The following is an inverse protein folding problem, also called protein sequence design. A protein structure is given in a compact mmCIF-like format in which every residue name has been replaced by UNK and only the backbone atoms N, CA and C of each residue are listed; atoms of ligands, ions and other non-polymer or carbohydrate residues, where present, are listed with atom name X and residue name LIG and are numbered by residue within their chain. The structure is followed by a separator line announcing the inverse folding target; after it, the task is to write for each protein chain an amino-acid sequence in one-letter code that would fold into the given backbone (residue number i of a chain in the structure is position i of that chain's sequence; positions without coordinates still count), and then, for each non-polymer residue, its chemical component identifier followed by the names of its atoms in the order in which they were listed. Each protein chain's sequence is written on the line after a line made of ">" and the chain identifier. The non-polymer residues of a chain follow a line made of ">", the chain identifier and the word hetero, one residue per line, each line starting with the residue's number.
data_IF_304362288042
#
_entry.id   IF_304362288042
#
_cell.length_a   1.000
_cell.length_b   1.000
_cell.length_c   1.000
_cell.angle_alpha   90.00
_cell.angle_beta   90.00
_cell.angle_gamma   90.00
#
_symmetry.space_group_name_H-M   'P 1'
#
loop_
_entity.id
_entity.type
_entity.pdbx_description
1 polymer ?
#
# COMPACT_ATOMS: atom_id res chain seq x y z
N UNK A 1 1.15 -9.93 8.98
CA UNK A 1 1.44 -9.94 7.05
C UNK A 1 1.56 -11.43 6.93
N UNK A 2 0.32 -12.20 6.31
CA UNK A 2 0.29 -13.44 6.37
C UNK A 2 1.18 -13.65 5.03
N UNK A 3 2.44 -14.12 4.87
CA UNK A 3 3.54 -14.30 3.80
C UNK A 3 2.59 -15.02 2.63
N UNK A 4 3.59 -15.53 1.47
CA UNK A 4 3.37 -15.74 0.39
C UNK A 4 2.23 -16.57 0.27
N UNK A 5 1.02 -16.72 -0.72
CA UNK A 5 0.43 -17.89 -0.40
C UNK A 5 1.40 -19.43 -0.84
N UNK A 6 0.85 -20.54 0.01
CA UNK A 6 1.39 -22.15 0.34
C UNK A 6 1.70 -22.69 -1.06
N UNK A 7 1.69 -22.09 -2.05
CA UNK A 7 2.33 -23.07 -3.06
C UNK A 7 2.50 -21.92 -4.26
N UNK A 8 2.83 -20.61 -4.01
CA UNK A 8 3.58 -19.70 -5.03
C UNK A 8 5.19 -20.18 -5.03
N UNK A 9 5.89 -19.34 -6.41
CA UNK A 9 7.42 -19.22 -6.54
C UNK A 9 7.43 -17.89 -6.67
N UNK A 10 8.50 -17.35 -6.71
CA UNK A 10 9.09 -16.62 -6.94
C UNK A 10 8.92 -16.21 -8.48
N UNK A 11 8.52 -15.19 -9.41
CA UNK A 11 8.52 -15.42 -10.97
C UNK A 11 9.56 -14.67 -11.15
N UNK A 12 10.94 -14.65 -10.34
CA UNK A 12 12.18 -14.35 -10.85
C UNK A 12 13.08 -15.27 -10.72
N UNK A 13 13.30 -16.06 -9.58
CA UNK A 13 14.35 -17.26 -9.41
C UNK A 13 13.48 -18.83 -10.27
N UNK A 14 12.30 -18.69 -9.75
CA UNK A 14 11.15 -20.06 -10.04
C UNK A 14 11.40 -20.52 -8.93
N UNK A 15 11.98 -20.41 -7.60
CA UNK A 15 11.90 -20.88 -6.72
C UNK A 15 11.02 -20.61 -5.16
N UNK A 16 11.08 -21.07 -3.90
CA UNK A 16 10.83 -20.92 -2.60
C UNK A 16 11.12 -19.51 -2.45
N UNK A 17 10.32 -18.34 -1.54
CA UNK A 17 10.66 -17.11 -1.18
C UNK A 17 11.83 -17.19 -0.42
N UNK A 18 12.86 -16.65 -0.87
CA UNK A 18 13.66 -16.48 0.81
C UNK A 18 13.79 -15.12 1.12
N UNK A 19 13.38 -14.35 2.06
CA UNK A 19 13.00 -13.13 2.74
C UNK A 19 11.96 -12.66 1.74
N UNK A 20 10.74 -13.25 1.82
CA UNK A 20 9.58 -12.55 0.92
C UNK A 20 9.28 -11.08 1.31
N UNK A 21 8.88 -9.98 0.27
CA UNK A 21 8.31 -8.90 0.11
C UNK A 21 7.33 -9.10 -0.99
N UNK A 22 6.02 -7.99 -0.51
CA UNK A 22 5.28 -7.39 -1.67
C UNK A 22 5.36 -6.21 -1.67
N UNK A 23 5.34 -6.35 -3.16
CA UNK A 23 4.93 -4.63 -3.60
C UNK A 23 3.52 -4.02 -3.59
N UNK A 24 3.77 -2.82 -3.92
CA UNK A 24 2.42 -2.22 -3.67
C UNK A 24 1.33 -2.53 -4.56
N UNK A 25 1.82 -3.61 -6.03
CA UNK A 25 1.34 -4.31 -6.56
C UNK A 25 0.47 -5.51 -6.27
N UNK A 26 0.74 -5.26 -4.84
CA UNK A 26 -0.08 -7.15 -4.43
C UNK A 26 1.03 -8.33 -4.38
N UNK A 27 1.86 -8.17 -5.43
CA UNK A 27 2.61 -9.62 -6.01
C UNK A 27 3.60 -9.74 -4.68
N UNK A 28 4.44 -10.70 -4.83
CA UNK A 28 5.29 -11.26 -3.61
C UNK A 28 6.55 -11.53 -4.73
N UNK A 29 7.97 -11.38 -4.18
CA UNK A 29 9.10 -12.03 -4.48
C UNK A 29 10.01 -12.08 -3.87
N UNK A 30 11.11 -12.68 -3.96
CA UNK A 30 12.56 -12.60 -2.71
C UNK A 30 13.20 -11.35 -2.59
N UNK A 31 13.69 -10.88 -1.90
CA UNK A 31 13.88 -9.56 -1.68
C UNK A 31 15.25 -9.47 -2.38
N UNK A 32 16.07 -10.65 -2.39
CA UNK A 32 17.58 -10.15 -3.54
C UNK A 32 16.86 -10.52 -5.27
N UNK A 33 16.22 -11.16 -5.36
CA UNK A 33 15.22 -10.86 -6.66
C UNK A 33 14.76 -9.36 -7.22
N UNK A 34 13.96 -8.98 -6.14
CA UNK A 34 13.44 -8.09 -6.71
C UNK A 34 14.63 -6.87 -6.73
N UNK A 35 15.31 -6.95 -5.64
CA UNK A 35 16.84 -5.64 -6.20
C UNK A 35 17.53 -6.06 -7.05
N UNK A 36 17.91 -7.25 -7.29
CA UNK A 36 19.13 -7.39 -8.69
C UNK A 36 18.00 -7.32 -10.17
N UNK A 37 16.30 -7.42 -10.30
CA UNK A 37 15.79 -6.86 -11.33
C UNK A 37 15.70 -5.34 -11.01
N UNK A 38 16.14 -4.39 -10.27
CA UNK A 38 15.83 -3.14 -10.20
C UNK A 38 17.18 -2.48 -10.63
N UNK A 39 18.66 -2.88 -10.28
CA UNK A 39 19.90 -3.12 -10.36
C UNK A 39 20.23 -3.45 -11.82
N UNK A 40 19.46 -4.39 -12.42
CA UNK A 40 19.58 -4.70 -13.86
C UNK A 40 18.89 -3.40 -14.54
N UNK A 41 17.87 -2.49 -14.04
CA UNK A 41 17.13 -1.75 -15.09
C UNK A 41 17.97 -0.42 -14.73
N UNK A 42 17.00 0.83 -14.56
CA UNK A 42 18.00 1.69 -14.43
C UNK A 42 17.68 2.24 -13.22
N UNK A 43 18.65 1.81 -12.58
CA UNK A 43 19.09 2.68 -10.79
C UNK A 43 18.37 3.95 -10.76
N UNK A 44 17.73 5.05 -11.53
CA UNK A 44 17.40 6.31 -11.35
C UNK A 44 16.00 6.25 -11.33
N UNK A 45 15.01 5.16 -11.74
CA UNK A 45 13.46 4.87 -11.97
C UNK A 45 13.47 3.68 -11.16
N UNK A 46 12.37 3.85 -10.63
CA UNK A 46 11.94 2.57 -9.64
C UNK A 46 11.45 0.98 -10.18
N UNK A 47 12.00 0.19 -10.42
CA UNK A 47 11.64 -1.05 -10.88
C UNK A 47 9.73 -1.41 -11.50
N UNK A 48 9.90 -1.63 -12.52
CA UNK A 48 8.84 -2.49 -12.98
C UNK A 48 7.81 -3.49 -12.70
N UNK A 49 6.90 -4.43 -11.79
CA UNK A 49 6.61 -5.28 -11.75
C UNK A 49 7.02 -6.65 -12.91
N UNK A 50 7.70 -7.66 -12.37
CA UNK A 50 8.01 -8.75 -13.29
C UNK A 50 6.28 -8.93 -14.48
N UNK A 51 4.74 -9.44 -13.19
CA UNK A 51 4.06 -9.66 -13.30
C UNK A 51 2.85 -8.80 -13.94
N UNK A 52 3.01 -7.60 -13.67
CA UNK A 52 2.09 -6.35 -13.84
C UNK A 52 2.44 -5.31 -14.91
N UNK A 53 3.76 -5.11 -14.65
CA UNK A 53 4.46 -4.08 -15.31
C UNK A 53 4.45 -2.97 -14.93
N UNK A 54 3.25 -2.25 -13.13
CA UNK A 54 3.62 -1.49 -12.92
C UNK A 54 4.53 -0.97 -11.79
N UNK A 55 4.49 0.54 -11.68
CA UNK A 55 5.90 0.60 -10.57
C UNK A 55 5.76 0.06 -9.65
N UNK A 56 7.20 -0.33 -9.02
CA UNK A 56 6.63 -0.74 -7.65
C UNK A 56 7.45 0.20 -6.97
N UNK A 57 6.98 1.03 -6.02
CA UNK A 57 7.40 2.17 -5.31
C UNK A 57 7.76 2.19 -3.96
N UNK A 58 6.65 1.06 -3.70
CA UNK A 58 6.88 0.40 -2.14
C UNK A 58 7.21 -0.92 -2.03
N UNK A 59 8.37 -1.57 -1.52
CA UNK A 59 8.12 -3.00 -1.03
C UNK A 59 8.57 -3.41 0.55
N UNK A 60 7.74 -4.01 0.88
CA UNK A 60 7.48 -4.34 2.12
C UNK A 60 7.35 -5.93 2.62
N UNK A 61 8.44 -6.23 3.60
CA UNK A 61 8.88 -7.51 3.88
C UNK A 61 7.77 -8.09 4.69
N UNK A 62 8.28 -9.61 4.63
CA UNK A 62 6.90 -10.16 5.77
C UNK A 62 7.51 -10.20 7.40
N UNK A 63 6.78 -10.10 8.33
CA UNK A 63 7.13 -9.92 9.76
C UNK A 63 8.01 -11.11 9.87
N UNK A 64 7.68 -12.03 9.39
CA UNK A 64 8.96 -13.17 9.61
C UNK A 64 10.36 -13.32 9.15
N UNK A 65 10.17 -12.26 7.80
CA UNK A 65 11.41 -12.19 7.44
C UNK A 65 11.94 -10.98 8.34
N UNK A 66 11.52 -9.92 9.05
CA UNK A 66 11.43 -8.99 9.84
C UNK A 66 12.59 -9.32 11.40
N UNK A 67 11.31 -10.42 11.78
CA UNK A 67 11.82 -11.59 12.70
C UNK A 67 13.53 -11.73 12.82
N UNK A 68 14.08 -12.15 11.74
CA UNK A 68 14.92 -13.12 11.05
C UNK A 68 16.42 -11.93 11.03
N UNK A 69 16.31 -10.48 11.63
CA UNK A 69 16.91 -9.43 10.79
C UNK A 69 18.47 -9.38 12.20
N UNK A 70 18.25 -10.96 12.84
CA UNK A 70 20.00 -11.67 13.05
C UNK A 70 21.15 -12.39 12.33
N UNK A 71 20.28 -12.46 11.14
CA UNK A 71 21.07 -13.24 10.28
C UNK A 71 21.80 -11.93 9.33
N UNK A 72 23.05 -11.84 9.19
CA UNK A 72 23.74 -11.10 8.52
C UNK A 72 22.96 -11.24 6.67
N UNK A 73 22.45 -12.46 6.02
CA UNK A 73 22.07 -12.22 4.85
C UNK A 73 20.62 -11.79 4.95
N UNK A 74 19.99 -11.85 5.42
CA UNK A 74 18.82 -11.20 5.84
C UNK A 74 18.59 -9.69 5.98
N UNK A 75 19.47 -9.26 6.98
CA UNK A 75 19.90 -7.88 7.11
C UNK A 75 20.05 -7.30 6.06
N UNK A 76 21.18 -7.85 5.27
CA UNK A 76 21.72 -7.00 4.19
C UNK A 76 20.57 -6.85 3.13
N UNK A 77 19.87 -7.58 2.92
CA UNK A 77 18.50 -7.97 2.12
C UNK A 77 17.69 -6.61 2.94
N UNK A 78 17.26 -6.52 3.91
CA UNK A 78 16.24 -5.54 4.57
C UNK A 78 16.75 -4.15 4.14
N UNK A 79 18.03 -4.19 4.21
CA UNK A 79 18.59 -2.82 4.04
C UNK A 79 18.59 -2.30 2.78
N UNK A 80 19.19 -3.39 1.79
CA UNK A 80 18.95 -3.21 0.47
C UNK A 80 16.96 -2.41 0.46
N UNK A 81 16.28 -2.99 0.10
CA UNK A 81 14.87 -2.87 0.57
C UNK A 81 14.52 -1.52 1.04
N UNK A 82 15.18 -0.83 2.36
CA UNK A 82 14.56 0.32 3.20
C UNK A 82 15.52 1.53 1.95
N UNK A 83 16.57 1.22 1.62
CA UNK A 83 17.51 2.45 0.70
C UNK A 83 16.50 2.40 -0.58
N UNK A 84 16.16 1.15 -1.08
CA UNK A 84 14.85 1.47 -2.06
C UNK A 84 13.98 2.26 -2.14
N UNK A 85 13.13 2.02 -0.85
CA UNK A 85 11.89 2.39 -0.12
C UNK A 85 12.33 3.99 -0.32
N UNK A 86 13.10 3.95 0.32
CA UNK A 86 13.72 5.74 0.77
C UNK A 86 13.51 6.67 -0.84
N UNK A 87 14.37 5.76 -1.84
CA UNK A 87 14.26 6.52 -2.94
C UNK A 87 13.11 6.57 -3.76
N UNK A 88 12.17 6.19 -3.60
CA UNK A 88 11.03 5.43 -4.49
C UNK A 88 9.61 5.94 -3.83
N UNK A 89 9.56 5.69 -2.43
CA UNK A 89 8.48 5.80 -1.44
C UNK A 89 7.21 6.48 -1.50
N UNK A 90 8.86 8.15 -1.20
CA UNK A 90 7.98 9.38 -1.31
C UNK A 90 7.91 9.67 -2.55
N UNK A 91 7.82 9.57 -3.81
CA UNK A 91 8.10 9.65 -5.20
C UNK A 91 6.23 10.33 -5.69
N UNK A 92 6.13 11.18 -6.09
CA UNK A 92 4.37 11.60 -6.39
C UNK A 92 4.18 10.59 -7.27
N UNK A 93 3.33 9.37 -7.26
CA UNK A 93 3.05 8.68 -8.61
C UNK A 93 1.54 9.54 -8.66
N UNK A 94 1.52 9.59 -10.55
CA UNK A 94 0.74 10.46 -10.96
C UNK A 94 -0.91 9.92 -10.63
N UNK A 95 -2.25 10.07 -10.39
CA UNK A 95 -3.21 10.29 -9.85
C UNK A 95 -3.88 8.73 -10.35
N UNK A 96 -3.59 8.32 -12.00
CA UNK A 96 -3.97 7.28 -12.43
C UNK A 96 -3.41 6.04 -11.60
N UNK A 97 -2.29 6.00 -11.20
CA UNK A 97 -1.09 4.65 -10.43
C UNK A 97 -1.43 4.96 -9.22
N UNK A 98 -2.37 5.90 -8.50
CA UNK A 98 -3.00 6.07 -6.62
C UNK A 98 -4.33 5.62 -6.92
N UNK A 99 -4.92 5.61 -8.24
CA UNK A 99 -6.34 4.80 -8.66
C UNK A 99 -6.15 3.09 -8.59
N UNK A 100 -4.85 2.84 -9.14
CA UNK A 100 -4.97 1.17 -9.68
C UNK A 100 -4.52 0.89 -8.29
N UNK A 101 -3.41 1.26 -7.69
CA UNK A 101 -2.94 0.69 -6.72
C UNK A 101 -3.78 1.04 -5.03
N UNK A 102 -5.02 1.76 -5.15
CA UNK A 102 -5.80 1.99 -3.81
C UNK A 102 -6.92 0.58 -4.04
N UNK A 103 -7.57 -0.19 -4.89
CA UNK A 103 -8.01 -1.28 -4.29
C UNK A 103 -7.15 -2.44 -3.30
N UNK A 104 -5.51 -2.24 -4.09
CA UNK A 104 -5.09 -3.35 -3.29
C UNK A 104 -4.48 -2.71 -1.70
N UNK A 105 -4.42 -1.49 -1.76
CA UNK A 105 -4.29 -0.63 -0.43
C UNK A 105 -4.70 -0.68 0.49
N UNK A 106 -6.49 -0.39 -0.09
CA UNK A 106 -7.34 -0.47 0.99
C UNK A 106 -7.89 -1.74 1.35
N UNK A 107 -7.79 -2.93 0.48
CA UNK A 107 -7.90 -4.46 0.94
C UNK A 107 -6.65 -4.80 1.85
N UNK A 108 -5.50 -4.33 1.64
CA UNK A 108 -4.29 -4.77 3.16
C UNK A 108 -5.46 -3.84 4.07
N UNK A 109 -4.81 -2.71 3.72
CA UNK A 109 -5.86 -1.49 5.38
C UNK A 109 -6.69 -2.30 6.00
N UNK A 110 -7.87 -2.88 5.38
CA UNK A 110 -9.05 -3.47 5.96
C UNK A 110 -8.85 -4.63 6.22
N UNK A 111 -8.29 -5.56 5.90
CA UNK A 111 -7.43 -6.65 6.96
C UNK A 111 -6.97 -6.19 8.04
N UNK A 112 -5.60 -5.46 7.93
CA UNK A 112 -5.06 -5.22 9.05
C UNK A 112 -6.24 -4.18 10.25
N UNK A 113 -6.87 -3.93 10.17
CA UNK A 113 -8.13 -2.96 10.96
C UNK A 113 -9.23 -4.46 11.66
N UNK A 114 -9.23 -5.33 10.50
CA UNK A 114 -10.28 -6.54 11.27
C UNK A 114 -9.34 -7.17 11.94
N UNK A 115 -7.88 -7.65 12.68
CA UNK A 115 -7.40 -8.27 13.49
C UNK A 115 -7.17 -7.34 14.37
N UNK A 116 -7.48 -7.64 15.47
CA UNK A 116 -7.54 -6.78 16.40
C UNK A 116 -6.12 -6.93 17.19
N UNK A 117 -5.52 -8.18 17.22
CA UNK A 117 -4.46 -8.28 17.65
C UNK A 117 -3.29 -7.12 17.80
N UNK A 118 -3.03 -6.41 16.44
CA UNK A 118 -2.18 -5.85 15.11
C UNK A 118 -1.51 -3.80 15.39
N UNK A 119 -0.73 -3.48 15.20
CA UNK A 119 0.06 -2.72 16.02
C UNK A 119 -0.29 -1.33 14.60
N UNK A 120 -1.38 -1.20 14.08
CA UNK A 120 -1.82 -0.13 13.58
C UNK A 120 -1.72 1.28 14.54
N UNK A 121 -0.52 2.20 13.99
CA UNK A 121 -0.59 3.28 15.00
C UNK A 121 -2.01 3.98 15.25
N UNK A 122 -2.78 4.52 16.47
CA UNK A 122 -3.88 4.31 16.94
C UNK A 122 -4.02 5.76 16.26
N UNK A 123 -3.42 6.67 15.52
CA UNK A 123 -3.76 8.32 15.10
C UNK A 123 -4.31 7.60 13.53
N UNK A 124 -4.11 6.79 12.70
CA UNK A 124 -4.55 6.07 11.44
C UNK A 124 -5.87 5.80 12.06
N UNK A 125 -6.09 4.48 12.82
CA UNK A 125 -7.58 3.98 13.02
C UNK A 125 -8.53 5.52 13.45
N UNK A 126 -7.91 6.54 14.74
CA UNK A 126 -8.77 7.78 14.83
C UNK A 126 -9.00 8.26 13.46
N UNK A 127 -7.95 8.52 12.87
CA UNK A 127 -8.41 8.93 11.43
C UNK A 127 -9.31 8.53 10.39
N UNK A 128 -9.16 7.19 10.19
CA UNK A 128 -9.94 6.28 9.60
C UNK A 128 -10.93 6.31 9.94
N UNK A 129 -11.67 6.22 11.24
CA UNK A 129 -12.86 6.48 11.51
C UNK A 129 -13.53 7.72 11.81
N UNK A 130 -12.65 8.97 12.11
CA UNK A 130 -12.94 10.04 11.73
C UNK A 130 -13.86 9.91 10.23
N UNK A 131 -12.71 9.99 9.05
CA UNK A 131 -13.13 10.21 8.19
C UNK A 131 -14.60 9.72 7.62
N UNK A 132 -15.15 8.44 8.54
CA UNK A 132 -16.13 7.35 7.67
C UNK A 132 -16.44 7.92 8.23
N UNK A 133 -16.92 9.01 9.81
CA UNK A 133 -17.95 9.22 10.41
C UNK A 133 -18.41 10.26 10.31
N UNK A 134 -17.49 11.45 9.19
CA UNK A 134 -17.55 12.88 8.29
C UNK A 134 -18.33 12.33 7.57
N UNK A 135 -17.91 11.22 6.54
CA UNK A 135 -18.75 10.74 4.81
C UNK A 135 -20.15 10.16 5.88
N UNK A 136 -20.23 9.49 6.93
CA UNK A 136 -21.92 8.99 7.19
C UNK A 136 -22.35 10.06 7.82
N UNK A 137 -21.91 11.41 8.05
CA UNK A 137 -22.53 12.80 8.84
C UNK A 137 -22.70 13.40 7.65
N UNK A 138 -21.96 13.32 6.85
CA UNK A 138 -22.51 13.87 5.25
C UNK A 138 -23.41 13.03 4.55
N UNK A 139 -23.47 11.93 4.38
CA UNK A 139 -24.92 11.29 3.63
C UNK A 139 -25.60 11.27 4.78
N UNK A 140 -25.95 11.43 5.82
CA UNK A 140 -27.19 11.41 6.48
C UNK A 140 -27.79 12.43 6.92
N UNK A 141 -27.14 13.96 6.14
CA UNK A 141 -27.39 15.12 6.87
C UNK A 141 -28.38 15.40 6.42
N UNK A 142 -29.81 15.64 6.43
CA UNK A 142 -30.74 16.20 5.33
C UNK A 142 -30.60 17.68 4.81
N UNK A 143 -29.04 18.31 4.95
CA UNK A 143 -28.97 19.62 4.46
C UNK A 143 -27.80 19.74 3.81
N UNK A 144 -27.89 18.94 2.27
CA UNK A 144 -26.98 18.88 1.66
C UNK A 144 -27.57 20.52 0.88
N UNK A 145 -25.83 20.76 0.49
CA UNK A 145 -25.48 22.33 0.19
C UNK A 145 -26.30 22.53 -1.28
N UNK A 146 -27.02 21.49 -2.11
CA UNK A 146 -27.80 21.41 -3.16
C UNK A 146 -29.29 21.25 -2.85
N UNK A 147 -29.93 21.21 -3.55
CA UNK A 147 -31.55 20.88 -3.01
C UNK A 147 -31.86 19.73 -4.10
N UNK A 148 -32.12 18.34 -3.57
CA UNK A 148 -32.27 16.87 -4.14
C UNK A 148 -33.64 17.13 -5.10
N UNK A 149 -34.31 17.95 -4.73
CA UNK A 149 -35.71 18.28 -5.42
C UNK A 149 -35.56 19.17 -7.22
N UNK A 150 -34.52 19.17 -7.58
CA UNK A 150 -34.14 19.66 -9.00
C UNK A 150 -32.95 19.20 -9.80
N UNK A 151 -31.94 18.68 -9.28
CA UNK A 151 -30.84 18.18 -10.07
C UNK A 151 -30.49 16.66 -9.14
N UNK A 152 -31.58 15.53 -8.72
CA UNK A 152 -30.75 14.31 -8.26
C UNK A 152 -29.82 13.80 -8.40
N UNK A 153 -29.47 13.79 -9.89
CA UNK A 153 -27.72 13.37 -10.51
C UNK A 153 -26.97 13.71 -9.82
N UNK A 154 -26.54 15.03 -9.57
CA UNK A 154 -25.91 16.00 -9.17
C UNK A 154 -25.79 15.55 -7.51
N UNK A 155 -26.72 15.24 -6.89
CA UNK A 155 -26.18 15.08 -5.59
C UNK A 155 -25.89 13.80 -5.64
N UNK A 156 -26.20 12.71 -6.16
CA UNK A 156 -25.51 11.51 -5.98
C UNK A 156 -23.86 11.47 -6.57
N UNK A 157 -23.65 12.20 -7.96
CA UNK A 157 -22.11 12.48 -8.28
C UNK A 157 -21.57 13.33 -7.02
N UNK A 158 -21.59 13.75 -6.29
CA UNK A 158 -21.08 13.93 -5.22
C UNK A 158 -20.89 13.56 -3.99
N UNK A 159 -21.70 12.78 -3.49
CA UNK A 159 -21.61 11.86 -2.50
C UNK A 159 -20.33 10.68 -3.23
N UNK A 160 -20.55 10.14 -4.55
CA UNK A 160 -19.60 9.22 -5.09
C UNK A 160 -18.35 10.28 -4.86
N UNK A 161 -18.22 11.01 -5.11
CA UNK A 161 -17.28 12.34 -5.07
C UNK A 161 -16.19 12.28 -3.62
N UNK A 162 -17.77 12.30 -3.02
CA UNK A 162 -16.75 12.57 -1.45
C UNK A 162 -16.37 11.31 -0.77
N UNK A 163 -16.86 10.19 -1.36
CA UNK A 163 -16.54 8.38 -0.84
C UNK A 163 -15.17 8.40 -1.45
N UNK A 164 -14.69 8.85 -2.89
CA UNK A 164 -13.87 8.43 -3.62
C UNK A 164 -12.89 9.05 -2.90
N UNK A 165 -13.21 10.87 -2.66
CA UNK A 165 -11.95 11.50 -1.96
C UNK A 165 -11.48 10.95 -0.71
N UNK A 166 -12.22 10.22 -0.07
CA UNK A 166 -12.08 9.75 1.79
C UNK A 166 -11.30 8.34 1.28
N UNK A 167 -11.45 7.48 0.43
CA UNK A 167 -10.68 6.33 -0.09
C UNK A 167 -9.75 6.77 -0.16
N UNK A 168 -9.55 7.47 -1.47
CA UNK A 168 -8.27 8.31 -2.04
C UNK A 168 -7.19 8.82 -0.11
N UNK A 169 -7.43 9.37 0.25
CA UNK A 169 -7.38 10.23 1.39
C UNK A 169 -6.39 8.73 2.41
N UNK A 170 -7.20 7.89 2.54
CA UNK A 170 -7.23 7.01 3.68
C UNK A 170 -5.83 5.89 3.07
N UNK A 171 -6.25 5.73 1.88
CA UNK A 171 -4.99 4.96 1.12
C UNK A 171 -3.79 5.55 1.41
N UNK A 172 -3.85 7.17 1.24
CA UNK A 172 -2.43 8.13 1.04
C UNK A 172 -1.87 7.67 2.55
N UNK A 173 -2.70 7.83 3.37
CA UNK A 173 -2.35 8.31 4.63
C UNK A 173 -1.62 6.75 5.18
N UNK A 174 -2.58 5.49 4.44
CA UNK A 174 -2.04 3.85 5.10
C UNK A 174 -0.84 3.93 4.67
N UNK A 175 -0.55 4.34 3.15
CA UNK A 175 0.94 4.14 2.26
C UNK A 175 1.95 4.95 2.72
N UNK A 176 1.60 6.49 3.45
CA UNK A 176 2.54 7.33 4.13
C UNK A 176 3.12 6.54 5.53
N UNK A 177 2.57 5.47 6.25
CA UNK A 177 2.57 4.95 7.39
C UNK A 177 3.30 3.50 7.03
N UNK A 178 2.88 2.81 5.85
CA UNK A 178 4.03 1.67 5.15
C UNK A 178 5.51 2.33 5.08
N UNK A 179 5.55 3.65 4.19
CA UNK A 179 6.58 3.85 3.88
C UNK A 179 7.34 4.76 4.91
N UNK A 180 6.97 5.39 5.91
CA UNK A 180 7.30 5.62 7.60
C UNK A 180 8.15 3.99 8.38
N UNK A 181 6.95 2.65 8.19
CA UNK A 181 7.41 1.83 8.69
C UNK A 181 8.71 0.95 8.14
N UNK A 182 8.83 1.29 6.68
CA UNK A 182 9.64 0.12 5.64
C UNK A 182 10.70 1.23 4.98
N UNK A 183 10.48 1.92 5.01
CA UNK A 183 11.83 3.46 4.19
C UNK A 183 12.57 3.30 5.62
N UNK A 184 12.73 3.71 6.67
CA UNK A 184 14.07 3.73 8.01
C UNK A 184 13.84 5.33 8.10
N UNK A 185 14.06 5.87 9.01
CA UNK A 185 13.31 7.17 9.81
C UNK A 185 15.10 7.79 9.15
#
# INVERSE_FOLDING_TARGET
>A
MEGPPSNDLCSVCHGSFTTPCQANCSHWFCGNCIMLVWHHGSAVQPCKCPLCRRQITLLVPTEDSLGQRHDPEVARVLGNIETYNRLFGGRETGLVQRMQDLPFLLRRLLRELMDPHRTLPLVIRARVYIAMILSAVYIISPVDIIPEGILGIVGLLDDLLIVLICFLHVAALYRSVLYFRHGGS
#
